data_IF_229128128050
#
_entry.id   IF_229128128050
#
_cell.length_a   1.000
_cell.length_b   1.000
_cell.length_c   1.000
_cell.angle_alpha   90.00
_cell.angle_beta   90.00
_cell.angle_gamma   90.00
#
_symmetry.space_group_name_H-M   'P 1'
#
loop_
_entity.id
_entity.type
_entity.pdbx_description
1 polymer ?
#
# COMPACT_ATOMS: atom_id res chain seq x y z
N UNK A 1 10.51 16.17 9.24
CA UNK A 1 11.92 15.49 8.55
C UNK A 1 12.32 14.20 8.07
N UNK A 2 12.83 14.51 6.90
CA UNK A 2 13.33 12.64 6.91
C UNK A 2 14.46 12.43 7.72
N UNK A 3 13.82 10.80 7.78
CA UNK A 3 14.63 10.32 9.22
C UNK A 3 15.94 8.91 8.32
N UNK A 4 16.86 9.13 8.75
CA UNK A 4 17.89 7.99 8.50
C UNK A 4 18.11 7.10 9.31
N UNK A 5 17.70 5.74 9.51
CA UNK A 5 17.41 4.39 9.88
C UNK A 5 19.08 4.38 10.28
N UNK A 6 19.16 3.95 11.86
CA UNK A 6 20.60 3.84 12.71
C UNK A 6 20.25 1.68 11.76
N UNK A 7 21.24 0.95 11.83
CA UNK A 7 21.50 -0.27 11.68
C UNK A 7 20.57 -0.73 13.29
N UNK A 8 20.33 -0.40 13.78
CA UNK A 8 19.53 -1.20 15.48
C UNK A 8 17.97 -0.89 14.49
N UNK A 9 17.27 0.33 14.46
CA UNK A 9 16.12 0.60 13.97
C UNK A 9 15.67 -0.26 12.56
N UNK A 10 17.04 -0.37 11.39
CA UNK A 10 16.51 -1.21 10.56
C UNK A 10 16.15 -2.81 10.80
N UNK A 11 17.05 -3.21 11.78
CA UNK A 11 16.54 -4.43 12.37
C UNK A 11 15.32 -4.42 12.46
N UNK A 12 14.53 -3.44 13.41
CA UNK A 12 13.53 -3.53 14.00
C UNK A 12 12.87 -3.34 12.80
N UNK A 13 12.46 -2.55 12.23
CA UNK A 13 11.77 -2.26 11.06
C UNK A 13 11.64 -3.77 10.15
N UNK A 14 12.59 -4.66 9.82
CA UNK A 14 12.55 -5.93 9.09
C UNK A 14 11.53 -6.77 10.12
N UNK A 15 11.61 -6.83 11.63
CA UNK A 15 10.66 -7.42 12.46
C UNK A 15 9.39 -7.00 12.24
N UNK A 16 9.27 -5.75 11.59
CA UNK A 16 7.66 -5.64 11.70
C UNK A 16 7.18 -5.99 10.32
N UNK A 17 8.11 -5.07 8.84
CA UNK A 17 7.86 -5.94 7.72
C UNK A 17 7.87 -7.26 7.51
N UNK A 18 8.19 -8.38 8.25
CA UNK A 18 8.21 -9.68 8.37
C UNK A 18 6.51 -10.14 9.06
N UNK A 19 6.60 -9.47 9.53
CA UNK A 19 4.99 -9.51 10.15
C UNK A 19 3.83 -9.00 9.14
N UNK A 20 3.49 -7.93 8.69
CA UNK A 20 3.58 -7.72 7.43
C UNK A 20 3.14 -8.80 6.22
N UNK A 21 4.47 -9.30 5.69
CA UNK A 21 4.39 -9.84 5.15
C UNK A 21 3.97 -11.54 4.96
N UNK A 22 3.96 -11.78 6.46
CA UNK A 22 2.89 -13.21 6.93
C UNK A 22 2.02 -12.88 7.59
N UNK A 23 1.17 -11.62 7.40
CA UNK A 23 -0.09 -11.28 7.23
C UNK A 23 -0.61 -10.88 5.83
N UNK A 24 -0.17 -10.48 5.17
CA UNK A 24 -0.46 -11.29 3.40
C UNK A 24 -0.38 -12.52 3.20
N UNK A 25 0.28 -13.13 3.15
CA UNK A 25 0.45 -14.65 3.17
C UNK A 25 -0.81 -15.37 3.94
N UNK A 26 -0.94 -15.19 5.12
CA UNK A 26 -1.99 -16.04 5.92
C UNK A 26 -3.46 -14.95 5.03
N UNK A 27 -3.57 -14.13 4.70
CA UNK A 27 -4.59 -13.41 3.63
C UNK A 27 -4.62 -14.31 2.51
N UNK A 28 -3.50 -14.85 1.53
CA UNK A 28 -3.76 -15.50 0.30
C UNK A 28 -4.04 -16.44 0.11
N UNK A 29 -3.73 -17.32 1.16
CA UNK A 29 -3.66 -18.74 1.62
C UNK A 29 -5.66 -18.99 1.93
N UNK A 30 -6.19 -17.86 2.72
CA UNK A 30 -7.39 -18.25 2.89
C UNK A 30 -8.58 -17.20 2.56
N UNK A 31 -8.23 -15.78 1.55
CA UNK A 31 -9.07 -15.31 0.60
C UNK A 31 -9.80 -15.93 -0.29
N UNK A 32 -10.99 -15.93 -0.24
CA UNK A 32 -12.11 -16.72 -1.19
C UNK A 32 -13.52 -16.52 -1.24
N UNK A 33 -14.74 -16.58 -2.31
CA UNK A 33 -15.51 -15.98 -2.79
C UNK A 33 -16.01 -16.22 -1.43
N UNK A 34 -17.53 -15.43 -1.03
CA UNK A 34 -18.31 -15.72 0.22
C UNK A 34 -17.80 -15.21 1.33
N UNK A 35 -16.52 -14.91 1.90
CA UNK A 35 -16.07 -14.10 2.46
C UNK A 35 -16.33 -13.00 2.38
N UNK A 36 -16.53 -12.56 3.52
CA UNK A 36 -16.52 -10.63 3.98
C UNK A 36 -15.88 -10.49 4.16
N UNK A 37 -15.46 -9.11 4.15
CA UNK A 37 -13.88 -8.26 4.52
C UNK A 37 -13.89 -8.38 5.37
N UNK A 38 -14.89 -8.34 6.70
CA UNK A 38 -14.51 -8.32 7.83
C UNK A 38 -13.91 -9.49 8.36
N UNK A 39 -14.35 -10.82 7.85
CA UNK A 39 -13.20 -12.04 7.88
C UNK A 39 -11.77 -11.96 7.79
N UNK A 40 -11.18 -10.82 6.30
CA UNK A 40 -9.87 -10.92 5.84
C UNK A 40 -9.70 -9.83 7.52
N UNK A 41 -10.34 -8.95 7.78
CA UNK A 41 -9.81 -7.73 9.13
C UNK A 41 -9.63 -9.09 9.76
N UNK A 42 -10.17 -9.67 10.11
CA UNK A 42 -10.08 -10.52 11.40
C UNK A 42 -8.59 -11.57 11.13
N UNK A 43 -8.62 -12.26 9.93
CA UNK A 43 -7.30 -12.89 9.82
C UNK A 43 -5.92 -12.36 9.94
N UNK A 44 -5.98 -11.08 9.45
CA UNK A 44 -4.90 -10.19 9.51
C UNK A 44 -4.65 -9.48 11.27
N UNK A 45 -5.99 -8.86 11.48
CA UNK A 45 -5.71 -8.93 13.29
C UNK A 45 -5.06 -10.29 13.94
N UNK A 46 -5.39 -11.40 13.91
CA UNK A 46 -5.69 -12.68 14.61
C UNK A 46 -3.95 -12.57 14.40
N UNK A 47 -3.48 -12.89 13.13
CA UNK A 47 -2.15 -13.16 12.43
C UNK A 47 -0.99 -12.51 13.11
N UNK A 48 -1.17 -10.92 12.83
CA UNK A 48 -0.08 -9.70 13.65
C UNK A 48 -0.37 -10.06 14.68
N UNK A 49 -1.47 -10.19 15.44
CA UNK A 49 -1.36 -10.69 17.08
C UNK A 49 -0.44 -11.97 17.38
N UNK A 50 -0.30 -13.38 16.77
CA UNK A 50 0.67 -14.03 17.08
C UNK A 50 1.65 -13.68 16.42
N UNK A 51 2.30 -13.49 16.06
CA UNK A 51 3.19 -12.73 15.74
C UNK A 51 3.89 -11.69 16.88
N UNK A 52 3.24 -11.25 17.43
CA UNK A 52 3.69 -10.25 18.13
C UNK A 52 3.47 -8.40 18.42
N UNK A 53 2.84 -8.30 17.11
CA UNK A 53 2.53 -7.41 16.45
C UNK A 53 1.37 -6.43 16.29
N UNK A 54 0.42 -5.51 16.70
CA UNK A 54 -0.71 -4.64 16.45
C UNK A 54 -0.62 -3.93 15.19
N UNK A 55 -2.11 -3.79 15.05
CA UNK A 55 -2.53 -2.89 13.29
C UNK A 55 -1.75 -1.06 13.96
N UNK A 56 -1.38 -0.96 13.05
CA UNK A 56 -1.06 1.07 13.60
C UNK A 56 -2.38 1.40 12.41
N UNK A 57 -3.09 0.69 11.76
CA UNK A 57 -4.53 1.76 11.38
C UNK A 57 -5.76 1.69 12.49
N UNK A 58 -5.64 0.31 13.08
CA UNK A 58 -7.04 0.77 13.62
C UNK A 58 -7.02 1.67 15.10
N UNK A 59 -7.92 2.46 15.30
CA UNK A 59 -8.07 3.91 15.82
C UNK A 59 -7.28 4.73 15.41
N UNK A 60 -6.17 4.93 14.29
CA UNK A 60 -5.68 5.95 13.59
C UNK A 60 -6.44 6.97 13.60
N UNK A 61 -5.86 8.37 13.89
CA UNK A 61 -7.22 9.74 13.57
C UNK A 61 -5.85 10.28 12.96
N UNK A 62 -7.06 10.97 11.90
CA UNK A 62 -6.38 11.56 10.57
C UNK A 62 -6.27 12.93 11.18
N UNK A 63 -6.86 13.19 12.32
CA UNK A 63 -7.08 15.18 12.91
C UNK A 63 -8.03 15.94 12.09
N UNK A 64 -8.70 14.89 11.13
CA UNK A 64 -9.57 16.12 9.99
C UNK A 64 -10.95 15.86 11.37
N UNK A 65 -10.99 17.37 10.87
CA UNK A 65 -12.49 17.97 11.63
C UNK A 65 -13.79 16.54 11.03
N UNK A 66 -14.50 15.49 11.67
CA UNK A 66 -15.75 15.00 11.45
C UNK A 66 -15.38 13.53 10.49
N UNK A 67 -13.98 13.47 10.77
CA UNK A 67 -13.73 12.09 10.16
C UNK A 67 -13.31 11.13 11.19
N UNK A 68 -14.19 10.08 11.90
CA UNK A 68 -13.54 9.35 12.80
C UNK A 68 -12.43 8.46 12.80
N UNK A 69 -12.09 8.21 14.07
CA UNK A 69 -10.41 7.08 13.91
C UNK A 69 -10.78 5.61 13.29
N UNK A 70 -9.58 5.35 12.42
CA UNK A 70 -10.10 4.83 11.40
C UNK A 70 -10.55 3.25 12.19
N UNK A 71 -11.75 2.36 12.02
CA UNK A 71 -12.47 1.80 12.91
C UNK A 71 -11.49 -0.05 12.76
N UNK A 72 -10.92 -0.43 11.85
CA UNK A 72 -10.47 -1.86 11.36
C UNK A 72 -8.90 -1.82 11.60
N UNK A 73 -8.39 -3.41 11.52
CA UNK A 73 -7.56 -3.24 11.71
C UNK A 73 -6.15 -3.57 10.17
N UNK A 74 -6.95 -3.45 8.84
CA UNK A 74 -6.59 -2.99 7.70
C UNK A 74 -7.62 -2.55 6.79
N UNK A 75 -7.08 -1.86 5.98
CA UNK A 75 -7.97 -1.58 5.07
C UNK A 75 -8.24 -2.30 3.59
N UNK A 76 -9.50 -2.59 3.42
CA UNK A 76 -10.12 -3.56 2.08
C UNK A 76 -10.98 -3.04 1.63
N UNK A 77 -10.30 -2.64 0.00
CA UNK A 77 -11.05 -2.09 -1.25
C UNK A 77 -11.35 -3.02 -2.27
N UNK A 78 -12.88 -3.10 -2.57
CA UNK A 78 -12.94 -4.36 -3.63
C UNK A 78 -13.12 -3.42 -5.17
N UNK A 79 -12.62 -4.07 -6.27
CA UNK A 79 -13.38 -3.37 -7.68
C UNK A 79 -12.77 -2.10 -7.72
N UNK A 80 -13.81 -1.09 -8.08
CA UNK A 80 -14.00 0.51 -8.38
C UNK A 80 -13.05 1.24 -6.75
N UNK A 81 -13.44 0.43 -5.67
CA UNK A 81 -12.75 0.88 -4.78
C UNK A 81 -11.18 1.04 -4.59
N UNK A 82 -10.37 2.24 -4.27
CA UNK A 82 -8.89 3.06 -4.77
C UNK A 82 -8.13 2.21 -3.59
N UNK A 83 -8.83 2.63 -1.91
CA UNK A 83 -8.26 2.49 -0.79
C UNK A 83 -8.71 2.91 0.11
N UNK A 84 -8.12 2.51 1.72
CA UNK A 84 -8.88 3.08 2.34
C UNK A 84 -10.33 2.68 2.73
N UNK A 85 -11.00 1.05 1.81
CA UNK A 85 -12.13 0.80 2.11
C UNK A 85 -12.37 -0.10 3.77
N UNK A 86 -13.48 0.33 4.34
CA UNK A 86 -13.72 0.28 5.77
C UNK A 86 -14.26 -1.55 5.26
N UNK A 87 -13.81 -2.52 6.30
CA UNK A 87 -13.96 -3.68 6.45
C UNK A 87 -15.59 -3.81 6.97
N UNK A 88 -16.19 -5.16 6.29
CA UNK A 88 -17.24 -4.94 6.92
C UNK A 88 -18.20 -6.28 6.67
N UNK A 89 -18.73 -6.73 7.72
CA UNK A 89 -19.67 -8.12 7.73
C UNK A 89 -20.91 -8.17 6.52
N UNK A 90 -21.33 -6.83 6.07
CA UNK A 90 -21.59 -6.69 4.55
C UNK A 90 -21.35 -6.67 3.46
N UNK A 91 -20.33 -7.01 3.67
CA UNK A 91 -19.31 -6.69 1.94
C UNK A 91 -18.54 -8.42 1.74
N UNK A 92 -19.75 -8.62 1.14
CA UNK A 92 -19.14 -9.89 0.60
C UNK A 92 -18.36 -9.93 -0.64
N UNK A 93 -17.00 -10.69 -0.57
CA UNK A 93 -16.26 -11.01 -1.77
C UNK A 93 -16.87 -11.96 -2.45
N UNK A 94 -16.89 -11.39 -3.87
CA UNK A 94 -18.02 -12.53 -4.84
C UNK A 94 -16.32 -13.20 -5.49
N UNK A 95 -17.18 -14.16 -6.49
CA UNK A 95 -16.03 -14.48 -7.77
C UNK A 95 -15.92 -13.49 -8.96
N UNK A 96 -15.09 -13.62 -9.47
CA UNK A 96 -14.64 -12.28 -10.48
C UNK A 96 -13.92 -10.71 -9.50
N UNK A 97 -14.09 -10.61 -8.27
CA UNK A 97 -13.52 -9.30 -7.33
C UNK A 97 -12.14 -9.42 -7.53
N UNK A 98 -11.69 -8.28 -7.62
CA UNK A 98 -10.14 -7.79 -7.18
C UNK A 98 -10.29 -6.89 -5.76
N UNK A 99 -9.56 -7.66 -4.75
CA UNK A 99 -9.43 -6.89 -3.46
C UNK A 99 -8.20 -6.65 -3.11
N UNK A 100 -8.23 -5.10 -2.82
CA UNK A 100 -7.15 -4.37 -2.18
C UNK A 100 -6.79 -4.66 -1.11
N UNK A 101 -6.29 -5.73 -0.44
CA UNK A 101 -5.81 -5.38 0.82
C UNK A 101 -4.27 -4.31 1.77
N UNK A 102 -4.83 -3.57 1.80
CA UNK A 102 -3.75 -2.92 2.89
C UNK A 102 -3.52 -2.67 4.26
N UNK A 103 -2.25 -3.03 4.82
CA UNK A 103 -1.77 -3.18 6.30
C UNK A 103 -0.69 -2.87 6.79
N UNK A 104 -0.84 -2.45 7.80
CA UNK A 104 0.91 -1.75 8.68
C UNK A 104 0.73 -2.71 10.16
N UNK A 105 1.81 -3.49 9.86
CA UNK A 105 1.71 -4.25 11.40
C UNK A 105 2.92 -3.27 12.41
N UNK A 106 2.27 -3.17 13.61
CA UNK A 106 3.30 -1.99 14.55
C UNK A 106 4.06 -3.20 15.28
N UNK A 107 5.02 -3.63 15.32
CA UNK A 107 6.10 -4.01 16.25
C UNK A 107 7.36 -3.50 17.02
N UNK A 108 7.51 -3.62 18.06
CA UNK A 108 8.52 -2.92 18.45
C UNK A 108 8.93 -1.35 18.56
N UNK A 109 7.60 -0.98 18.45
CA UNK A 109 7.67 0.54 18.32
C UNK A 109 7.75 0.93 16.72
N UNK A 110 7.95 0.42 16.04
CA UNK A 110 8.57 0.19 13.90
C UNK A 110 6.93 -0.31 13.31
N UNK A 111 6.66 0.65 12.67
CA UNK A 111 5.81 0.14 11.22
C UNK A 111 6.73 -0.32 10.22
N UNK A 112 5.77 -1.36 9.68
CA UNK A 112 6.02 -2.33 8.25
C UNK A 112 4.68 -2.16 7.59
N UNK A 113 4.47 -1.72 6.24
CA UNK A 113 4.01 -1.40 5.57
C UNK A 113 3.69 -1.90 4.09
N UNK A 114 2.54 -2.70 3.96
CA UNK A 114 2.48 -3.24 2.63
C UNK A 114 1.28 -3.38 1.97
N UNK A 115 0.45 -2.97 0.77
CA UNK A 115 -0.62 -3.46 -0.02
C UNK A 115 -0.50 -4.82 -0.86
N UNK A 116 -1.66 -5.41 -0.90
CA UNK A 116 -2.05 -6.52 -1.75
C UNK A 116 -2.91 -6.38 -2.87
N UNK A 117 -3.15 -6.30 -4.04
CA UNK A 117 -4.67 -6.53 -4.78
C UNK A 117 -4.62 -7.95 -4.93
N UNK A 118 -5.56 -8.64 -4.46
CA UNK A 118 -5.62 -10.29 -4.55
C UNK A 118 -6.89 -10.43 -5.81
N UNK A 119 -6.61 -11.25 -6.27
CA UNK A 119 -7.63 -12.10 -7.69
C UNK A 119 -8.60 -12.93 -6.92
N UNK A 120 -9.87 -13.00 -6.77
CA UNK A 120 -10.78 -13.45 -6.19
C UNK A 120 -11.69 -14.77 -6.73
N UNK A 121 -11.00 -16.18 -7.56
CA UNK A 121 -11.81 -16.75 -8.06
C UNK A 121 -11.73 -16.51 -9.90
N UNK A 122 -12.54 -16.61 -10.68
CA UNK A 122 -12.26 -16.33 -11.89
C UNK A 122 -12.13 -14.68 -12.79
N UNK A 123 -11.68 -13.92 -12.15
CA UNK A 123 -11.31 -12.28 -12.86
C UNK A 123 -11.38 -12.56 -14.27
N UNK A 124 -12.32 -11.08 -14.79
CA UNK A 124 -11.63 -10.88 -16.14
C UNK A 124 -10.11 -10.36 -16.34
N UNK A 125 -9.83 -10.82 -17.80
CA UNK A 125 -8.76 -10.36 -18.14
C UNK A 125 -8.45 -9.14 -18.14
N UNK A 126 -9.42 -7.91 -18.59
CA UNK A 126 -8.50 -6.86 -17.62
C UNK A 126 -8.38 -6.51 -16.11
N UNK A 127 -9.37 -7.18 -15.41
CA UNK A 127 -8.63 -6.82 -14.18
C UNK A 127 -7.28 -7.75 -13.55
N UNK A 128 -6.97 -8.95 -13.89
CA UNK A 128 -6.11 -9.65 -14.26
C UNK A 128 -4.84 -8.57 -14.55
N UNK A 129 -4.90 -7.92 -15.69
CA UNK A 129 -4.08 -7.42 -16.28
C UNK A 129 -3.46 -5.74 -15.44
N UNK A 130 -4.83 -4.93 -15.21
CA UNK A 130 -4.56 -3.95 -13.92
C UNK A 130 -3.64 -4.41 -13.17
N UNK A 131 -4.08 -5.74 -12.11
CA UNK A 131 -2.98 -6.10 -10.95
C UNK A 131 -1.97 -5.99 -11.51
N UNK A 132 -1.39 -6.73 -12.61
CA UNK A 132 -0.27 -7.34 -13.19
C UNK A 132 0.48 -6.47 -13.47
N UNK A 133 0.11 -4.65 -14.14
CA UNK A 133 0.42 -3.68 -14.33
C UNK A 133 0.51 -2.66 -12.76
N UNK A 134 -0.01 -3.12 -12.00
CA UNK A 134 -0.35 -2.00 -10.33
C UNK A 134 1.21 -2.71 -10.06
N UNK A 135 1.26 -4.00 -9.90
CA UNK A 135 3.03 -4.49 -9.34
C UNK A 135 3.46 -4.20 -10.13
N UNK A 136 3.36 -4.50 -11.34
CA UNK A 136 4.74 -4.38 -11.81
C UNK A 136 5.46 -2.46 -11.78
N UNK A 137 4.46 -1.46 -11.92
CA UNK A 137 4.70 -0.05 -11.65
C UNK A 137 5.49 0.03 -10.24
N UNK A 138 5.40 -0.61 -9.56
CA UNK A 138 6.19 -0.62 -7.90
C UNK A 138 7.79 -0.94 -8.70
N UNK A 139 7.93 -2.36 -9.28
CA UNK A 139 9.10 -2.84 -9.82
C UNK A 139 9.96 -1.73 -10.41
N UNK A 140 9.35 -0.66 -11.69
CA UNK A 140 10.01 -0.27 -12.42
C UNK A 140 10.05 1.00 -11.59
N UNK A 141 9.31 1.75 -10.54
CA UNK A 141 9.78 2.55 -9.27
C UNK A 141 11.03 2.40 -9.02
N UNK A 142 11.50 1.45 -8.16
CA UNK A 142 12.08 1.01 -7.21
C UNK A 142 13.86 0.57 -7.81
N UNK A 143 13.84 0.61 -8.98
CA UNK A 143 15.12 0.54 -9.99
C UNK A 143 15.56 1.59 -9.79
N UNK A 144 14.66 3.04 -9.62
CA UNK A 144 15.49 4.29 -9.35
C UNK A 144 15.22 4.54 -7.38
N UNK A 145 14.96 3.57 -6.91
CA UNK A 145 15.09 3.64 -5.49
C UNK A 145 17.00 3.68 -5.13
N UNK A 146 17.47 4.15 -5.60
CA UNK A 146 19.04 4.22 -5.54
C UNK A 146 19.81 5.46 -4.62
N UNK A 147 21.03 5.24 -3.90
CA UNK A 147 21.69 5.86 -3.56
C UNK A 147 22.05 7.45 -4.34
N UNK A 148 22.00 8.46 -4.17
CA UNK A 148 22.14 9.77 -4.91
C UNK A 148 20.67 10.01 -6.08
N UNK A 149 19.97 9.24 -6.38
CA UNK A 149 19.08 9.14 -7.22
C UNK A 149 17.84 10.10 -6.44
N UNK A 150 16.80 10.35 -6.92
CA UNK A 150 15.85 11.66 -6.01
C UNK A 150 14.46 10.96 -5.91
N UNK A 151 13.22 10.91 -5.11
CA UNK A 151 12.39 10.92 -4.84
C UNK A 151 11.62 10.97 -6.45
N UNK A 152 11.80 11.81 -7.19
CA UNK A 152 11.17 12.49 -8.95
C UNK A 152 11.24 11.36 -9.63
N UNK A 153 12.45 10.41 -9.06
CA UNK A 153 13.13 9.57 -10.46
C UNK A 153 12.24 8.28 -10.50
N UNK A 154 11.81 7.66 -9.03
CA UNK A 154 10.53 7.01 -8.70
C UNK A 154 9.61 7.15 -9.26
N UNK A 155 9.20 8.17 -8.69
CA UNK A 155 7.62 8.80 -9.39
C UNK A 155 7.22 8.97 -10.81
N UNK A 156 8.50 9.47 -11.44
CA UNK A 156 8.31 9.58 -12.69
C UNK A 156 8.02 8.03 -13.32
N UNK A 157 9.36 6.81 -12.85
CA UNK A 157 9.25 5.84 -13.32
C UNK A 157 8.43 5.21 -13.42
N UNK A 158 7.16 5.28 -11.81
CA UNK A 158 5.93 4.73 -11.91
C UNK A 158 4.78 5.51 -12.96
N UNK A 159 4.13 6.84 -12.60
CA UNK A 159 4.02 7.25 -13.80
C UNK A 159 3.80 6.85 -14.90
N UNK A 160 4.84 7.28 -15.47
CA UNK A 160 5.54 7.00 -16.81
C UNK A 160 4.84 5.59 -17.37
N UNK A 161 5.59 4.52 -16.45
CA UNK A 161 4.99 2.71 -16.48
C UNK A 161 3.15 2.61 -16.91
N UNK A 162 2.68 3.39 -16.04
CA UNK A 162 1.28 2.74 -15.71
C UNK A 162 0.59 3.97 -16.99
N UNK A 163 1.36 4.77 -17.52
CA UNK A 163 0.65 5.75 -18.69
C UNK A 163 0.40 4.54 -19.75
N UNK A 164 2.35 4.14 -20.22
CA UNK A 164 2.78 3.38 -21.06
C UNK A 164 1.70 2.55 -21.41
N UNK A 165 0.97 1.90 -20.26
CA UNK A 165 -0.10 0.89 -19.85
C UNK A 165 -1.69 1.31 -20.57
N UNK A 166 -1.60 2.54 -20.68
CA UNK A 166 -3.23 2.84 -20.92
C UNK A 166 -4.00 3.08 -19.81
N UNK A 167 -3.57 3.14 -18.57
CA UNK A 167 -4.02 3.36 -16.96
C UNK A 167 -3.35 5.13 -16.84
N UNK A 168 -4.56 5.19 -15.50
CA UNK A 168 -4.11 6.26 -14.39
C UNK A 168 -3.80 5.73 -13.11
N UNK A 169 -2.62 7.07 -12.84
CA UNK A 169 -2.43 6.94 -11.38
C UNK A 169 -3.25 7.88 -10.20
N UNK A 170 -3.43 7.67 -9.25
CA UNK A 170 -4.13 8.47 -8.14
C UNK A 170 -3.35 10.02 -7.77
N UNK A 171 -3.74 11.01 -8.14
CA UNK A 171 -2.93 12.04 -7.85
C UNK A 171 -2.67 12.67 -6.31
N UNK A 172 -3.83 12.58 -5.73
CA UNK A 172 -4.58 13.02 -4.31
C UNK A 172 -3.55 12.01 -3.25
N UNK A 173 -3.45 10.64 -3.56
CA UNK A 173 -2.38 10.49 -2.14
C UNK A 173 -1.12 10.01 -3.16
N UNK A 174 0.27 9.48 -2.01
CA UNK A 174 0.93 9.01 -2.36
C UNK A 174 1.92 8.01 -1.49
N UNK A 175 3.02 7.75 -1.91
CA UNK A 175 3.69 6.98 -0.81
C UNK A 175 4.67 8.11 0.07
N UNK A 176 5.32 7.65 1.08
CA UNK A 176 5.61 7.96 2.61
C UNK A 176 7.07 7.29 2.65
N UNK A 177 7.78 8.28 3.88
CA UNK A 177 8.79 7.56 4.62
C UNK A 177 8.23 6.85 5.61
N UNK A 178 8.46 5.84 6.33
CA UNK A 178 8.04 5.05 7.12
C UNK A 178 9.15 4.94 8.36
N UNK A 179 8.69 4.79 9.49
CA UNK A 179 9.52 4.15 10.53
C UNK A 179 8.69 4.21 11.50
N UNK A 180 9.06 5.03 13.20
CA UNK A 180 8.74 5.58 14.11
C UNK A 180 6.74 5.61 13.83
N UNK A 181 7.02 6.63 12.94
CA UNK A 181 5.53 6.85 12.89
C UNK A 181 5.24 5.98 11.56
N UNK A 182 4.18 6.01 11.46
CA UNK A 182 3.42 5.26 9.97
C UNK A 182 3.80 6.26 8.94
N UNK A 183 3.41 7.36 8.86
CA UNK A 183 3.82 8.38 7.78
C UNK A 183 5.04 9.31 8.53
N UNK A 184 5.97 8.96 7.65
CA UNK A 184 7.23 10.30 8.19
C UNK A 184 7.50 10.92 6.51
N UNK A 185 8.37 12.21 6.66
CA UNK A 185 8.99 12.41 5.11
C UNK A 185 9.59 11.22 4.76
N UNK A 186 9.67 11.60 3.27
CA UNK A 186 9.04 12.30 2.42
C UNK A 186 7.96 11.58 1.96
N UNK A 187 7.18 12.57 1.49
CA UNK A 187 5.84 12.60 0.35
C UNK A 187 6.48 11.58 -0.98
N UNK A 188 5.78 10.51 -1.82
CA UNK A 188 6.33 9.94 -2.90
C UNK A 188 5.39 9.99 -3.82
N UNK A 189 5.11 10.89 -4.28
CA UNK A 189 3.95 11.00 -5.37
C UNK A 189 3.82 9.98 -6.26
N UNK A 190 3.31 8.85 -7.46
CA UNK A 190 3.04 7.93 -8.14
C UNK A 190 3.34 8.69 -9.68
N UNK A 191 3.70 9.81 -9.47
CA UNK A 191 3.71 10.88 -10.75
C UNK A 191 4.93 12.26 -10.50
N UNK A 192 5.61 12.81 -11.38
CA UNK A 192 6.19 14.03 -11.59
C UNK A 192 7.30 13.42 -13.28
N UNK A 193 8.55 14.88 -12.17
CA UNK A 193 9.34 14.72 -12.65
C UNK A 193 10.86 14.34 -12.59
N UNK A 194 11.56 13.39 -13.17
CA UNK A 194 12.66 12.92 -12.86
C UNK A 194 13.89 14.32 -12.37
N UNK A 195 14.72 13.40 -11.57
CA UNK A 195 15.89 14.67 -10.94
C UNK A 195 15.06 15.44 -10.25
N UNK A 196 14.17 15.54 -9.57
CA UNK A 196 13.47 16.50 -9.01
C UNK A 196 12.91 15.91 -7.13
N UNK A 197 12.71 16.59 -6.22
CA UNK A 197 13.12 15.93 -4.70
C UNK A 197 13.77 15.77 -4.49
N UNK A 198 13.86 15.10 -2.80
CA UNK A 198 14.42 15.14 -1.96
C UNK A 198 15.49 13.92 -2.31
N UNK A 199 16.94 14.23 -1.90
CA UNK A 199 17.94 13.20 -2.40
C UNK A 199 18.09 11.52 -1.91
N UNK A 200 17.87 10.49 -2.22
CA UNK A 200 17.80 9.25 -1.63
C UNK A 200 19.58 9.22 -1.21
N UNK A 201 19.33 8.68 0.22
CA UNK A 201 20.32 8.15 0.89
C UNK A 201 20.21 7.30 1.58
N UNK A 202 21.17 6.34 1.81
CA UNK A 202 20.88 5.30 2.67
C UNK A 202 21.06 5.20 4.06
N UNK A 203 19.75 4.11 4.29
CA UNK A 203 19.22 4.27 5.97
C UNK A 203 18.08 4.85 5.82
N UNK A 204 17.17 5.53 4.72
CA UNK A 204 15.83 5.74 4.62
C UNK A 204 14.88 4.52 4.53
N UNK A 205 13.78 4.39 4.93
CA UNK A 205 13.04 3.38 4.93
C UNK A 205 11.41 4.22 4.45
N UNK A 206 10.70 3.77 3.06
CA UNK A 206 10.10 4.35 2.23
C UNK A 206 8.74 3.14 2.22
N UNK A 207 7.67 3.55 2.36
CA UNK A 207 6.29 3.06 1.45
C UNK A 207 6.61 3.44 0.38
N UNK A 208 6.28 2.56 -0.79
CA UNK A 208 6.26 2.68 -1.96
C UNK A 208 4.92 2.37 -2.66
N UNK A 209 3.68 2.52 -3.16
CA UNK A 209 2.66 2.69 -3.12
C UNK A 209 1.76 2.98 -4.39
N UNK A 210 1.95 2.45 -5.71
CA UNK A 210 1.40 2.76 -7.13
C UNK A 210 -0.06 2.48 -6.54
N UNK A 211 -0.88 3.16 -6.75
CA UNK A 211 -2.52 3.18 -6.90
C UNK A 211 -2.87 3.87 -8.34
N UNK A 212 -3.01 2.48 -9.20
CA UNK A 212 -3.61 2.18 -10.27
C UNK A 212 -4.93 2.27 -10.95
N UNK A 213 -5.37 3.53 -11.58
CA UNK A 213 -7.20 3.23 -12.23
C UNK A 213 -7.17 2.53 -13.58
N UNK A 214 -7.92 1.74 -13.89
CA UNK A 214 -7.89 1.66 -15.52
C UNK A 214 -9.03 2.48 -16.31
N UNK A 215 -9.66 3.56 -15.35
CA UNK A 215 -10.61 4.47 -16.34
C UNK A 215 -9.39 5.98 -15.75
N UNK A 216 -10.71 6.81 -15.92
CA UNK A 216 -10.03 8.70 -15.74
C UNK A 216 -9.04 8.27 -14.11
N UNK A 217 -8.45 9.03 -13.63
CA UNK A 217 -7.89 9.52 -12.31
C UNK A 217 -8.66 9.73 -11.38
N UNK A 218 -10.01 10.80 -11.73
CA UNK A 218 -10.56 11.46 -10.40
C UNK A 218 -10.97 10.31 -9.72
N UNK A 219 -11.09 11.29 -8.28
CA UNK A 219 -11.74 10.50 -6.96
C UNK A 219 -12.87 10.63 -6.58
N UNK A 220 -13.25 9.98 -5.72
CA UNK A 220 -14.72 10.57 -4.68
C UNK A 220 -14.31 9.94 -3.14
N UNK A 221 -14.16 10.25 -2.27
CA UNK A 221 -14.68 9.91 -1.07
C UNK A 221 -16.13 9.72 -0.57
N UNK A 222 -16.32 8.24 0.15
CA UNK A 222 -17.55 8.16 0.03
C UNK A 222 -17.88 8.55 1.71
N UNK A 223 -19.47 8.67 2.07
CA UNK A 223 -19.96 8.96 3.48
C UNK A 223 -19.27 8.65 4.64
N UNK A 224 -18.48 7.09 4.76
CA UNK A 224 -18.06 6.41 5.94
C UNK A 224 -16.28 7.53 6.35
N UNK A 225 -16.33 8.56 5.51
CA UNK A 225 -15.10 9.40 5.41
C UNK A 225 -13.79 8.86 5.24
N UNK A 226 -13.65 7.53 4.72
CA UNK A 226 -12.47 6.95 4.77
C UNK A 226 -12.40 6.11 3.15
N UNK A 227 -13.33 5.54 2.81
CA UNK A 227 -13.46 4.57 1.22
C UNK A 227 -13.66 5.91 0.19
N UNK A 228 -12.36 5.30 -0.33
CA UNK A 228 -12.22 6.43 -1.75
C UNK A 228 -12.30 5.18 -3.06
N UNK A 229 -13.26 5.79 -3.85
CA UNK A 229 -13.56 5.31 -4.95
C UNK A 229 -13.06 5.47 -6.68
N UNK A 230 -13.24 5.31 -7.67
CA UNK A 230 -13.19 6.09 -8.96
C UNK A 230 -14.41 6.68 -9.43
N UNK A 231 -14.19 7.79 -9.34
CA UNK A 231 -15.16 8.14 -9.64
C UNK A 231 -16.14 8.02 -11.14
N UNK A 232 -15.39 7.03 -12.01
CA UNK A 232 -16.12 6.53 -13.40
C UNK A 232 -16.23 5.37 -12.85
N UNK A 233 -16.42 4.57 -11.59
CA UNK A 233 -16.72 3.17 -11.46
C UNK A 233 -15.57 2.35 -12.14
N UNK A 234 -14.65 2.59 -12.79
CA UNK A 234 -13.47 1.57 -12.98
C UNK A 234 -12.64 1.35 -12.25
N UNK A 235 -12.05 -0.10 -12.54
CA UNK A 235 -11.46 -0.62 -11.72
C UNK A 235 -10.18 -0.26 -11.35
N UNK A 236 -10.20 -0.47 -10.08
CA UNK A 236 -8.59 0.13 -9.09
C UNK A 236 -7.87 -1.15 -8.58
N UNK A 237 -6.34 -0.60 -8.42
CA UNK A 237 -5.74 -1.79 -7.77
C UNK A 237 -4.69 -0.98 -7.21
N UNK A 238 -3.95 -1.63 -5.76
CA UNK A 238 -3.25 -1.62 -5.46
C UNK A 238 -1.96 -2.24 -5.31
N UNK A 239 -1.00 -1.94 -4.84
CA UNK A 239 0.46 -2.62 -4.68
C UNK A 239 1.65 -1.88 -4.25
N UNK A 240 1.75 -2.42 -3.00
CA UNK A 240 2.61 -1.19 -1.83
C UNK A 240 3.85 -2.54 -1.20
N UNK A 241 4.89 -1.89 -1.01
CA UNK A 241 6.08 -2.10 -0.29
C UNK A 241 6.93 -1.24 0.87
N UNK A 242 7.26 -1.55 2.23
CA UNK A 242 8.06 -1.04 2.71
C UNK A 242 9.92 -1.50 2.01
N UNK A 243 10.15 -0.40 1.42
CA UNK A 243 11.97 -0.44 1.13
C UNK A 243 12.92 0.39 1.96
N UNK A 244 14.24 -0.36 2.10
CA UNK A 244 15.21 0.26 2.54
C UNK A 244 16.08 1.17 1.38
N UNK A 245 16.24 2.07 1.25
CA UNK A 245 17.61 2.49 0.65
C UNK A 245 18.73 2.12 0.75
N UNK A 246 19.87 1.64 0.21
CA UNK A 246 21.17 0.76 0.38
C UNK A 246 22.31 1.42 -0.20
N UNK A 247 23.60 1.26 -0.14
CA UNK A 247 24.52 1.56 -0.56
C UNK A 247 24.84 1.40 -1.86
N UNK A 248 23.93 0.01 -2.71
CA UNK A 248 23.17 -0.45 -3.54
C UNK A 248 22.01 -0.77 -4.46
N UNK A 249 21.62 -1.39 -4.06
CA UNK A 249 19.94 -1.99 -4.66
C UNK A 249 19.25 -1.85 -3.18
N UNK A 250 17.95 -0.94 -3.62
CA UNK A 250 16.93 -1.06 -2.79
C UNK A 250 16.92 -2.47 -1.98
N UNK A 251 16.16 -2.39 -0.53
CA UNK A 251 15.85 -3.92 -0.12
C UNK A 251 14.63 -3.84 -0.07
N UNK A 252 13.81 -4.81 0.05
CA UNK A 252 12.40 -4.70 -0.05
C UNK A 252 11.96 -5.40 1.17
N UNK A 253 11.36 -4.69 2.32
CA UNK A 253 11.07 -5.14 3.42
C UNK A 253 10.44 -5.71 3.95
N UNK A 254 9.01 -5.98 2.76
CA UNK A 254 7.67 -6.30 3.05
C UNK A 254 7.84 -7.54 2.02
N UNK A 255 8.36 -8.56 1.56
CA UNK A 255 8.51 -9.82 0.98
C UNK A 255 9.63 -11.16 1.89
N UNK A 256 8.80 -11.86 1.83
CA UNK A 256 9.37 -13.55 2.64
C UNK A 256 9.93 -14.28 1.65
#
# INVERSE_FOLDING_TARGET
MVTIKSKREIELMREACRVTALTHKAIEEAIKPGMTTADIDRIAEQTMKKYGAISAEKGYDPGIRGVPPYPASTCISINDEVIHGVPSNKRIIKDGDIVSVDLVALKNGYNGDAARTYMVGNVSKDAKRLVEVTKQAFFEGIKYAKKGNRIGDISHAIGEYVRTQGYSVVREFQGHGIGKEMHEDPGIPNYGKAGKGIRLEPGMTLAIEPMVIQGKPDILELEDGWTIITEDGSLAAHYENTILITEKEPEVLTIL
#
